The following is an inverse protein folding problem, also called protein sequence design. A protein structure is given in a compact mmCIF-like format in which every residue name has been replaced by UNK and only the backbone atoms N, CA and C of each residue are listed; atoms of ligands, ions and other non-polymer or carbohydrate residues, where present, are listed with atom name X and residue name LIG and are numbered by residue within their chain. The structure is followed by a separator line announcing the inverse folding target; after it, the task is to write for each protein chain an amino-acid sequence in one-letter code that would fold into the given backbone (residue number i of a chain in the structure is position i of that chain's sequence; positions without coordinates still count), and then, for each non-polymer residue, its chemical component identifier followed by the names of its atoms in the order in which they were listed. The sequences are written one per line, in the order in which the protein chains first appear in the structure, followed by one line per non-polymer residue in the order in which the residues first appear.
data_IF_481969147428
#
_entry.id   IF_481969147428
#
_cell.length_a   1.000
_cell.length_b   1.000
_cell.length_c   1.000
_cell.angle_alpha   90.00
_cell.angle_beta   90.00
_cell.angle_gamma   90.00
#
_symmetry.space_group_name_H-M   'P 1'
#
loop_
_entity.id
_entity.type
_entity.pdbx_description
1 polymer ?
#
# COMPACT_ATOMS: atom_id res chain seq x y z
N UNK A 1 5.57 8.85 18.27
CA UNK A 1 6.40 9.06 16.97
C UNK A 1 7.00 7.83 16.99
N UNK A 2 8.15 7.48 17.49
CA UNK A 2 9.43 6.28 17.47
C UNK A 2 8.69 5.37 18.15
N UNK A 3 7.64 4.84 18.66
CA UNK A 3 7.26 3.40 18.89
C UNK A 3 6.11 2.88 17.63
N UNK A 4 5.89 3.88 16.93
CA UNK A 4 5.30 3.45 15.86
C UNK A 4 6.24 2.74 14.44
N UNK A 5 6.79 2.80 14.28
CA UNK A 5 8.33 2.62 13.27
C UNK A 5 9.51 2.30 13.58
N UNK A 6 9.90 1.66 15.16
CA UNK A 6 10.53 0.93 15.91
C UNK A 6 10.18 -0.81 15.34
N UNK A 7 11.16 -1.02 14.43
CA UNK A 7 11.26 -2.71 14.19
C UNK A 7 11.53 -3.63 15.16
N UNK A 8 10.07 -4.98 15.26
CA UNK A 8 10.03 -5.53 16.51
C UNK A 8 10.89 -6.41 15.48
N UNK A 9 12.01 -6.83 15.34
CA UNK A 9 13.15 -7.62 15.60
C UNK A 9 13.15 -8.55 13.69
N UNK A 10 14.16 -8.07 12.93
CA UNK A 10 14.27 -9.16 11.92
C UNK A 10 15.27 -10.56 12.60
N UNK A 11 14.51 -11.80 13.25
CA UNK A 11 14.78 -12.82 13.57
C UNK A 11 13.62 -13.81 13.76
N UNK A 12 14.50 -15.22 14.46
CA UNK A 12 13.46 -16.65 14.37
C UNK A 12 11.85 -15.73 14.94
N UNK A 13 12.00 -14.96 15.73
CA UNK A 13 10.79 -14.41 16.32
C UNK A 13 9.63 -13.95 15.21
N UNK A 14 9.97 -13.28 14.39
CA UNK A 14 9.24 -12.91 12.77
C UNK A 14 8.56 -14.24 12.24
N UNK A 15 9.16 -15.31 12.15
CA UNK A 15 8.50 -16.52 11.59
C UNK A 15 8.00 -17.91 12.65
N UNK A 16 7.73 -16.79 13.36
CA UNK A 16 7.19 -17.85 14.88
C UNK A 16 5.64 -18.08 14.03
N UNK A 17 4.97 -19.39 14.45
CA UNK A 17 3.83 -19.58 13.89
C UNK A 17 3.06 -18.53 14.43
N UNK A 18 2.59 -18.49 15.58
CA UNK A 18 2.08 -17.17 16.04
C UNK A 18 1.67 -15.76 15.43
N UNK A 19 3.53 -15.64 14.95
CA UNK A 19 3.41 -14.18 14.07
C UNK A 19 2.75 -14.73 12.59
N UNK A 20 2.86 -15.42 12.65
CA UNK A 20 2.16 -16.11 11.16
C UNK A 20 0.70 -16.01 11.03
N UNK A 21 0.28 -16.84 11.78
CA UNK A 21 -1.01 -17.30 12.08
C UNK A 21 -1.73 -15.43 12.51
N UNK A 22 -0.92 -14.76 13.26
CA UNK A 22 -1.51 -13.01 13.55
C UNK A 22 -1.22 -12.49 12.22
N UNK A 23 -0.51 -12.51 11.54
CA UNK A 23 -0.42 -11.79 10.02
C UNK A 23 -1.82 -12.24 9.28
N UNK A 24 -1.26 -13.26 8.68
CA UNK A 24 -2.54 -13.64 8.18
C UNK A 24 -4.16 -13.47 8.55
N UNK A 25 -4.36 -13.64 9.73
CA UNK A 25 -5.31 -13.37 10.72
C UNK A 25 -5.44 -11.54 10.32
N UNK A 26 -4.34 -10.67 10.28
CA UNK A 26 -5.03 -9.20 10.40
C UNK A 26 -5.13 -9.10 8.42
N UNK A 27 -4.64 -9.74 7.42
CA UNK A 27 -4.37 -9.49 5.94
C UNK A 27 -6.37 -10.43 6.20
N UNK A 28 -6.81 -11.30 6.64
CA UNK A 28 -8.27 -11.91 6.17
C UNK A 28 -9.11 -10.84 6.92
N UNK A 29 -8.78 -10.15 8.12
CA UNK A 29 -9.42 -8.96 8.43
C UNK A 29 -9.35 -8.19 7.21
N UNK A 30 -8.52 -7.65 6.81
CA UNK A 30 -8.76 -6.43 5.58
C UNK A 30 -9.26 -7.35 4.52
N UNK A 31 -9.15 -8.10 3.68
CA UNK A 31 -9.38 -8.88 2.60
C UNK A 31 -10.98 -8.79 2.81
N UNK A 32 -11.48 -9.39 4.10
CA UNK A 32 -12.87 -9.67 4.60
C UNK A 32 -14.19 -7.84 4.23
N UNK A 33 -12.80 -7.31 4.91
CA UNK A 33 -13.40 -5.53 4.86
C UNK A 33 -13.45 -5.41 3.32
N UNK A 34 -12.63 -5.92 2.43
CA UNK A 34 -12.54 -4.96 1.18
C UNK A 34 -13.85 -5.90 0.42
N UNK A 35 -13.90 -7.24 0.75
CA UNK A 35 -15.25 -8.18 0.19
C UNK A 35 -16.75 -7.60 0.65
N UNK A 36 -16.68 -7.31 1.98
CA UNK A 36 -18.02 -7.09 2.81
C UNK A 36 -18.29 -5.14 1.63
N UNK A 37 -17.24 -4.48 1.38
CA UNK A 37 -17.38 -3.53 0.85
C UNK A 37 -18.02 -3.65 -1.03
N UNK A 38 -17.28 -4.39 -1.23
CA UNK A 38 -17.54 -4.83 -2.43
C UNK A 38 -19.09 -5.43 -2.76
N UNK A 39 -19.39 -5.95 -1.84
CA UNK A 39 -20.67 -6.91 -1.63
C UNK A 39 -21.45 -5.30 -1.50
N UNK A 40 -21.43 -5.02 -0.86
CA UNK A 40 -22.57 -3.41 -0.23
C UNK A 40 -22.51 -2.84 -1.88
N UNK A 41 -20.97 -2.34 -2.00
CA UNK A 41 -21.29 -1.14 -3.59
C UNK A 41 -21.91 -2.07 -4.75
N UNK A 42 -21.71 -3.52 -4.58
CA UNK A 42 -22.66 -4.23 -5.94
C UNK A 42 -24.31 -3.98 -5.81
N UNK A 43 -24.29 -4.37 -4.91
CA UNK A 43 -26.03 -4.32 -3.69
C UNK A 43 -26.68 -2.93 -4.06
N UNK A 44 -25.60 -1.54 -4.10
CA UNK A 44 -25.65 0.13 -4.34
C UNK A 44 -25.72 0.62 -5.49
N UNK A 45 -25.35 -0.16 -6.44
CA UNK A 45 -25.30 -0.40 -7.69
C UNK A 45 -24.23 1.12 -8.19
N UNK A 46 -23.21 0.42 -7.36
CA UNK A 46 -22.09 1.37 -6.97
C UNK A 46 -21.90 3.05 -6.51
N UNK A 47 -22.70 2.78 -5.71
CA UNK A 47 -22.88 4.21 -4.94
C UNK A 47 -21.39 4.68 -4.10
N UNK A 48 -20.93 3.44 -2.98
CA UNK A 48 -19.85 3.31 -2.33
C UNK A 48 -18.60 4.27 -3.18
N UNK A 49 -18.46 3.47 -4.75
CA UNK A 49 -17.40 3.69 -5.35
C UNK A 49 -17.43 5.28 -5.59
N UNK A 50 -18.54 5.65 -6.18
CA UNK A 50 -18.75 7.64 -6.49
C UNK A 50 -18.62 8.46 -5.66
N UNK A 51 -19.38 7.70 -4.57
CA UNK A 51 -19.32 8.98 -3.49
C UNK A 51 -17.70 8.67 -2.29
N UNK A 52 -17.37 8.08 -2.25
CA UNK A 52 -16.58 7.71 -1.48
C UNK A 52 -14.75 7.30 -2.05
N UNK A 53 -14.66 7.51 -3.04
CA UNK A 53 -13.58 7.34 -4.16
C UNK A 53 -13.02 8.83 -3.68
N UNK A 54 -11.67 9.07 -4.16
CA UNK A 54 -10.90 10.33 -4.20
C UNK A 54 -11.34 10.98 -5.62
N UNK A 55 -11.61 12.02 -5.38
CA UNK A 55 -12.52 13.14 -6.36
C UNK A 55 -11.05 14.36 -6.06
N UNK A 56 -10.62 14.34 -7.44
CA UNK A 56 -9.30 15.59 -7.05
C UNK A 56 -9.71 16.67 -6.62
N UNK A 57 -9.10 17.66 -6.19
CA UNK A 57 -9.27 18.90 -5.50
C UNK A 57 -10.92 19.97 -5.31
N UNK A 58 -11.75 18.46 -4.77
CA UNK A 58 -12.51 18.44 -4.15
C UNK A 58 -12.78 18.03 -2.30
N UNK A 59 -13.89 19.03 -1.83
CA UNK A 59 -13.58 18.97 0.16
C UNK A 59 -14.12 17.58 -0.02
N UNK A 60 -14.88 16.85 -0.92
CA UNK A 60 -15.68 15.30 -0.27
C UNK A 60 -14.49 14.45 -0.59
N UNK A 61 -13.83 14.61 -1.86
CA UNK A 61 -12.87 13.50 -2.17
C UNK A 61 -11.66 13.79 -1.43
N UNK A 62 -11.60 14.45 -0.18
CA UNK A 62 -10.83 14.13 0.86
C UNK A 62 -11.19 12.95 1.70
N UNK A 63 -12.52 12.75 1.67
CA UNK A 63 -13.25 11.89 2.68
C UNK A 63 -12.64 10.48 1.77
N UNK A 64 -13.11 10.52 0.73
CA UNK A 64 -12.47 9.15 -0.13
C UNK A 64 -10.49 9.03 0.26
N UNK A 65 -10.04 9.66 0.43
CA UNK A 65 -8.77 9.39 1.09
C UNK A 65 -8.78 8.16 2.12
N UNK A 66 -9.79 8.24 3.00
CA UNK A 66 -10.13 7.50 3.94
C UNK A 66 -10.75 5.96 3.69
N UNK A 67 -11.47 6.24 2.37
CA UNK A 67 -11.97 4.64 1.85
C UNK A 67 -11.48 4.18 0.70
N UNK A 68 -10.73 5.27 -0.25
CA UNK A 68 -10.61 4.68 -1.84
C UNK A 68 -9.56 3.60 -1.67
N UNK A 69 -8.77 2.91 -0.79
CA UNK A 69 -7.55 1.78 -0.82
C UNK A 69 -8.60 0.69 -0.43
N UNK A 70 -10.13 0.86 -0.10
CA UNK A 70 -10.96 -0.19 0.35
C UNK A 70 -11.79 -0.73 -0.46
N UNK A 71 -11.91 0.46 -1.53
CA UNK A 71 -13.62 0.22 -2.72
C UNK A 71 -12.68 -0.29 -3.76
N UNK A 72 -13.46 -0.98 -4.49
CA UNK A 72 -12.96 -1.23 -5.91
C UNK A 72 -13.97 -1.15 -7.17
N UNK A 73 -13.47 -1.05 -8.45
CA UNK A 73 -14.68 -0.78 -9.41
C UNK A 73 -15.71 -2.08 -10.03
N UNK A 74 -14.97 -3.09 -9.18
CA UNK A 74 -15.94 -4.69 -9.65
C UNK A 74 -15.07 -5.76 -9.49
N UNK A 75 -15.80 -6.70 -9.23
CA UNK A 75 -15.20 -8.17 -8.79
C UNK A 75 -13.31 -8.36 -9.04
N UNK A 76 -13.45 -8.12 -10.49
CA UNK A 76 -11.98 -8.47 -11.21
C UNK A 76 -11.08 -7.26 -10.82
N UNK A 77 -11.46 -5.72 -10.50
CA UNK A 77 -10.19 -5.31 -9.85
C UNK A 77 -10.46 -5.74 -8.37
N UNK A 78 -11.32 -6.07 -7.70
CA UNK A 78 -10.77 -6.59 -6.33
C UNK A 78 -9.93 -7.98 -6.43
N UNK A 79 -10.58 -8.62 -7.13
CA UNK A 79 -9.64 -10.29 -7.43
C UNK A 79 -8.34 -9.90 -7.47
N UNK A 80 -8.22 -8.81 -8.40
CA UNK A 80 -6.49 -8.19 -9.02
C UNK A 80 -5.70 -8.00 -8.00
N UNK A 81 -6.59 -7.63 -7.02
CA UNK A 81 -5.39 -6.73 -5.68
C UNK A 81 -5.52 -7.63 -4.92
N UNK A 82 -6.22 -8.53 -4.06
CA UNK A 82 -5.99 -9.12 -3.15
C UNK A 82 -5.32 -10.40 -2.86
N UNK A 83 -4.53 -10.56 -4.07
CA UNK A 83 -3.82 -11.43 -4.19
C UNK A 83 -2.40 -10.99 -3.65
N UNK A 84 -1.79 -9.68 -4.08
CA UNK A 84 -0.94 -8.56 -3.82
C UNK A 84 -1.21 -7.81 -2.80
N UNK A 85 -2.35 -7.97 -1.89
CA UNK A 85 -2.35 -7.29 -0.86
C UNK A 85 -2.01 -8.42 0.16
N UNK A 86 -2.83 -9.45 0.18
CA UNK A 86 -2.06 -10.34 1.37
C UNK A 86 -0.66 -10.68 0.80
N UNK A 87 0.27 -11.02 -0.44
CA UNK A 87 1.51 -11.05 -0.49
C UNK A 87 2.60 -10.49 0.02
N UNK A 88 2.17 -8.85 -0.14
CA UNK A 88 3.01 -7.90 -0.08
C UNK A 88 2.60 -7.36 1.75
N UNK A 89 1.22 -6.95 2.27
CA UNK A 89 0.53 -7.11 3.05
C UNK A 89 1.34 -8.14 4.83
N UNK A 90 1.38 -9.08 3.73
CA UNK A 90 2.09 -10.56 5.18
C UNK A 90 3.53 -9.77 5.23
N UNK A 91 4.64 -9.45 4.00
CA UNK A 91 5.95 -9.46 4.37
C UNK A 91 6.14 -8.39 4.76
N UNK A 92 4.95 -6.88 4.78
CA UNK A 92 5.00 -6.06 5.64
C UNK A 92 4.69 -6.39 7.27
N UNK A 93 3.94 -7.13 7.60
CA UNK A 93 3.19 -7.70 8.95
C UNK A 93 4.22 -8.23 9.70
N UNK A 94 4.66 -9.11 8.63
CA UNK A 94 6.19 -9.98 9.63
C UNK A 94 6.79 -8.88 10.13
N UNK A 95 7.12 -7.98 9.64
CA UNK A 95 7.90 -6.85 10.73
C UNK A 95 7.31 -6.28 11.84
N UNK A 96 6.25 -6.27 11.90
CA UNK A 96 5.59 -5.82 13.67
C UNK A 96 4.33 -5.87 13.36
N UNK A 97 2.97 -5.72 14.39
CA UNK A 97 1.79 -5.01 13.77
C UNK A 97 1.59 -3.42 14.14
N UNK A 98 2.54 -3.10 15.01
CA UNK A 98 3.05 -1.61 14.58
C UNK A 98 3.23 -0.64 13.76
N UNK A 99 4.22 -1.49 13.33
CA UNK A 99 5.38 -1.12 11.76
C UNK A 99 4.16 -1.51 10.82
N UNK A 100 3.71 -2.42 10.57
CA UNK A 100 2.54 -2.22 9.73
C UNK A 100 1.56 -1.19 9.63
N UNK A 101 0.56 -1.56 10.85
CA UNK A 101 -0.07 0.15 10.60
C UNK A 101 0.96 1.52 10.62
N UNK A 102 1.78 1.34 10.77
CA UNK A 102 2.44 2.68 11.07
C UNK A 102 2.91 3.00 9.21
N UNK A 103 3.59 1.89 8.76
CA UNK A 103 3.62 2.02 7.29
C UNK A 103 2.56 2.18 6.20
N UNK A 104 1.58 1.48 6.78
CA UNK A 104 0.15 1.48 5.22
C UNK A 104 -0.02 2.64 5.69
N UNK A 105 -0.22 3.32 6.83
CA UNK A 105 -1.01 4.94 6.84
C UNK A 105 -0.26 5.87 6.57
N UNK A 106 1.19 5.58 6.53
CA UNK A 106 1.78 6.77 5.50
C UNK A 106 1.65 6.80 4.28
N UNK A 107 1.93 5.17 3.31
CA UNK A 107 1.47 5.38 2.11
C UNK A 107 0.18 5.65 1.74
N UNK A 108 -0.83 5.15 2.64
CA UNK A 108 -2.15 5.59 2.75
C UNK A 108 -2.59 6.97 2.32
N UNK A 109 -2.18 7.85 3.33
CA UNK A 109 -2.21 9.48 3.30
C UNK A 109 -1.28 10.06 1.92
N UNK A 110 -0.05 9.68 2.17
CA UNK A 110 0.62 9.91 0.91
C UNK A 110 0.25 9.94 -0.60
N UNK A 111 -0.11 8.31 -0.89
CA UNK A 111 -1.13 8.02 -2.14
C UNK A 111 -2.05 9.40 -2.24
N UNK A 112 -3.21 9.15 -1.06
CA UNK A 112 -4.35 9.71 -0.97
C UNK A 112 -4.02 11.14 -1.52
N UNK A 113 -3.40 11.88 -0.61
CA UNK A 113 -3.07 13.49 -0.93
C UNK A 113 -2.69 13.54 -2.11
N UNK A 114 -1.60 12.81 -2.62
CA UNK A 114 -1.02 13.00 -4.20
C UNK A 114 -1.84 12.21 -5.73
N UNK A 115 -3.03 11.74 -4.98
CA UNK A 115 -4.33 11.27 -6.11
C UNK A 115 -4.92 12.89 -5.79
N UNK A 116 -5.54 13.09 -4.97
CA UNK A 116 -6.24 14.56 -4.57
C UNK A 116 -5.64 15.53 -5.70
N UNK A 117 -4.38 15.69 -5.17
CA UNK A 117 -3.52 17.21 -5.70
C UNK A 117 -3.50 17.10 -7.49
N UNK A 118 -3.56 15.89 -7.20
CA UNK A 118 -2.47 15.79 -8.97
C UNK A 118 -3.26 15.03 -10.05
N UNK A 119 -4.23 13.88 -9.65
CA UNK A 119 -4.94 13.37 -10.88
C UNK A 119 -6.73 14.09 -11.56
N UNK A 120 -6.45 13.68 -12.71
CA UNK A 120 -7.07 14.64 -13.72
C UNK A 120 -8.61 15.09 -13.04
N UNK A 121 -9.37 16.42 -12.90
CA UNK A 121 -9.92 16.74 -12.71
C UNK A 121 -11.26 16.02 -13.41
N UNK A 122 -12.77 15.58 -12.69
CA UNK A 122 -14.10 14.88 -13.00
C UNK A 122 -13.46 13.07 -12.93
N UNK A 123 -12.37 12.82 -12.46
CA UNK A 123 -11.87 11.26 -12.16
C UNK A 123 -12.04 11.04 -10.62
N UNK A 124 -12.46 9.95 -10.53
CA UNK A 124 -12.60 8.99 -9.13
C UNK A 124 -11.70 8.41 -8.78
N UNK A 125 -10.53 7.88 -8.07
CA UNK A 125 -9.51 7.00 -7.82
C UNK A 125 -9.75 6.13 -6.53
N UNK A 126 -9.74 5.11 -6.99
CA UNK A 126 -10.19 4.04 -6.10
C UNK A 126 -9.27 2.49 -6.35
N UNK A 127 -8.87 2.03 -5.08
CA UNK A 127 -8.42 0.37 -5.06
C UNK A 127 -7.04 0.43 -4.31
N UNK A 128 -6.83 -0.90 -3.96
CA UNK A 128 -5.99 -0.98 -2.93
C UNK A 128 -4.48 -1.08 -3.51
N UNK A 129 -4.40 -0.77 -5.02
CA UNK A 129 -3.11 -1.13 -5.79
C UNK A 129 -2.07 0.10 -4.97
N UNK A 130 -2.80 0.99 -4.74
CA UNK A 130 -1.61 2.08 -4.24
C UNK A 130 -1.05 1.88 -2.59
N UNK A 131 -1.83 0.70 -1.96
CA UNK A 131 -1.01 0.59 -1.28
C UNK A 131 -0.17 -0.77 -1.29
N UNK A 132 -0.08 -1.61 -1.98
CA UNK A 132 0.83 -2.60 -3.15
C UNK A 132 2.15 -2.07 -3.62
N UNK A 133 1.70 -0.40 -4.19
CA UNK A 133 2.48 -0.63 -5.05
C UNK A 133 3.83 0.68 -3.75
N UNK A 134 3.43 1.01 -2.99
CA UNK A 134 4.25 1.47 -1.35
C UNK A 134 4.79 0.45 -0.54
N UNK A 135 4.18 -0.77 -0.40
CA UNK A 135 4.75 -2.20 0.59
C UNK A 135 5.75 -2.71 -0.66
N UNK A 136 5.68 -2.50 -1.65
CA UNK A 136 6.94 -2.95 -2.78
C UNK A 136 7.89 -2.29 -2.33
N UNK A 137 7.53 -0.66 -2.52
CA UNK A 137 8.73 0.05 -2.49
C UNK A 137 9.29 0.23 -1.12
N UNK A 138 8.22 0.28 -0.27
CA UNK A 138 8.86 -0.07 1.40
C UNK A 138 9.68 -0.88 1.66
N UNK A 139 9.51 -2.89 1.10
CA UNK A 139 10.36 -3.47 1.09
C UNK A 139 11.56 -3.51 0.13
N UNK A 140 11.41 -2.85 -0.51
CA UNK A 140 12.97 -2.50 -1.31
C UNK A 140 13.69 -2.00 -0.71
N UNK A 141 13.19 -0.27 -0.48
CA UNK A 141 14.41 0.81 0.15
C UNK A 141 14.96 0.18 1.34
N UNK A 142 13.70 -0.66 2.41
CA UNK A 142 14.12 -1.24 3.60
C UNK A 142 15.33 -1.67 3.81
N UNK A 143 15.41 -2.99 2.77
CA UNK A 143 16.70 -3.73 2.45
C UNK A 143 17.83 -2.97 2.27
N UNK A 144 17.84 -1.81 1.40
CA UNK A 144 19.09 -0.66 1.07
C UNK A 144 19.78 -0.37 2.30
N UNK A 145 18.77 0.42 3.38
CA UNK A 145 18.68 1.20 4.82
C UNK A 145 19.32 0.51 5.58
N UNK A 146 18.75 -1.36 5.42
CA UNK A 146 18.97 -2.11 6.85
C UNK A 146 20.33 -2.54 6.70
N UNK A 147 20.99 -2.71 5.09
CA UNK A 147 22.04 -3.14 4.51
C UNK A 147 22.03 -4.67 4.87
N UNK A 148 20.62 -5.32 4.85
CA UNK A 148 20.41 -6.56 4.72
C UNK A 148 20.03 -7.53 3.73
N UNK A 149 21.55 -8.19 3.65
CA UNK A 149 21.54 -8.52 2.07
C UNK A 149 20.14 -9.41 1.25
N UNK A 150 19.69 -10.15 2.24
CA UNK A 150 18.61 -11.27 1.94
C UNK A 150 17.31 -10.17 1.91
N UNK A 151 17.21 -9.35 2.40
CA UNK A 151 15.93 -7.84 2.06
C UNK A 151 16.06 -7.34 1.13
N UNK A 152 17.47 -7.30 0.55
CA UNK A 152 18.14 -6.68 -0.87
C UNK A 152 17.59 -7.48 -1.67
N UNK A 153 17.85 -8.50 -1.73
CA UNK A 153 17.49 -9.48 -2.91
C UNK A 153 16.19 -9.94 -2.81
N UNK A 154 15.09 -10.10 -1.57
CA UNK A 154 13.88 -10.40 -1.76
C UNK A 154 13.65 -8.99 -2.37
N UNK A 155 13.63 -7.62 -2.15
CA UNK A 155 13.11 -6.72 -2.80
C UNK A 155 13.48 -6.54 -4.60
N UNK A 156 14.73 -7.00 -4.73
CA UNK A 156 14.90 -7.04 -6.46
C UNK A 156 14.07 -8.14 -6.75
N UNK A 157 14.03 -9.44 -6.53
CA UNK A 157 13.30 -10.27 -6.76
C UNK A 157 11.40 -9.83 -6.74
N UNK A 158 10.69 -9.04 -6.02
CA UNK A 158 9.60 -8.80 -5.52
C UNK A 158 9.70 -7.51 -7.03
N UNK A 159 10.44 -6.89 -7.42
CA UNK A 159 10.78 -6.11 -8.21
C UNK A 159 10.98 -6.50 -9.85
N UNK A 160 11.54 -7.58 -9.73
CA UNK A 160 11.50 -8.43 -11.15
C UNK A 160 10.31 -8.69 -11.34
N UNK A 161 9.76 -9.61 -10.70
CA UNK A 161 8.24 -10.51 -10.55
C UNK A 161 7.35 -9.30 -11.31
N UNK A 162 6.82 -8.07 -9.92
CA UNK A 162 5.79 -7.43 -10.21
C UNK A 162 6.32 -5.96 -10.63
N UNK A 163 7.18 -5.89 -10.73
CA UNK A 163 7.77 -4.41 -11.69
C UNK A 163 7.36 -4.27 -12.72
N UNK A 164 7.31 -5.09 -13.14
CA UNK A 164 6.72 -5.56 -14.77
C UNK A 164 5.23 -4.73 -14.71
N UNK A 165 4.42 -4.93 -13.88
CA UNK A 165 3.02 -4.71 -13.43
C UNK A 165 3.46 -3.49 -13.12
N UNK A 166 4.24 -2.73 -12.29
CA UNK A 166 4.38 -1.62 -12.09
C UNK A 166 4.55 -0.80 -13.58
N UNK A 167 5.38 -1.33 -14.31
CA UNK A 167 5.75 -0.52 -15.50
C UNK A 167 4.68 -0.66 -16.78
N UNK A 168 3.70 -1.36 -16.98
CA UNK A 168 3.20 -1.85 -18.03
C UNK A 168 1.21 -0.83 -17.45
N UNK A 169 1.81 -0.79 -15.89
CA UNK A 169 0.72 0.00 -15.36
C UNK A 169 0.84 1.28 -15.82
N UNK A 170 2.06 2.04 -15.30
CA UNK A 170 2.29 3.41 -15.82
C UNK A 170 2.09 2.90 -17.11
N UNK A 171 2.93 2.45 -18.53
CA UNK A 171 2.96 2.42 -19.45
C UNK A 171 1.40 2.72 -20.02
N UNK A 172 0.33 1.85 -19.50
CA UNK A 172 -0.88 1.27 -19.78
C UNK A 172 -1.70 2.66 -19.40
N UNK A 173 -1.54 3.67 -18.32
CA UNK A 173 -1.94 4.51 -17.73
C UNK A 173 -1.81 5.54 -18.02
N UNK A 174 -0.55 6.33 -18.66
CA UNK A 174 0.03 7.29 -19.12
C UNK A 174 0.12 7.22 -21.21
N UNK A 175 -0.67 6.08 -21.50
CA UNK A 175 -0.65 6.44 -22.85
C UNK A 175 -2.22 5.54 -23.77
N UNK A 176 -3.31 4.72 -22.24
CA UNK A 176 -4.54 4.38 -22.53
C UNK A 176 -5.60 4.79 -22.43
N UNK A 177 -6.69 4.32 -22.93
CA UNK A 177 -7.95 5.18 -23.02
C UNK A 177 -8.50 4.35 -21.35
N UNK A 178 -8.51 4.89 -20.64
CA UNK A 178 -8.92 4.03 -19.03
C UNK A 178 -8.17 4.69 -17.80
N UNK A 179 -8.63 5.49 -16.84
CA UNK A 179 -7.85 5.99 -15.84
C UNK A 179 -7.33 4.90 -14.89
N UNK A 180 -6.71 4.47 -15.30
CA UNK A 180 -5.53 3.67 -14.02
C UNK A 180 -4.89 4.90 -13.23
N UNK A 181 -4.75 5.17 -11.82
CA UNK A 181 -4.16 6.45 -11.96
C UNK A 181 -3.03 6.33 -11.67
N UNK A 182 -1.86 6.18 -12.27
CA UNK A 182 -0.73 6.77 -11.88
C UNK A 182 0.30 7.11 -11.03
N UNK A 183 -0.67 8.43 -11.18
CA UNK A 183 -0.52 8.97 -9.96
C UNK A 183 -0.52 8.34 -8.03
N UNK A 184 -1.52 7.93 -8.39
CA UNK A 184 -2.07 6.60 -7.07
C UNK A 184 -0.66 5.86 -6.97
N UNK A 185 0.00 5.64 -8.07
CA UNK A 185 0.59 4.23 -7.71
C UNK A 185 2.50 4.89 -7.47
N UNK A 186 2.62 6.07 -8.55
CA UNK A 186 3.51 7.25 -8.34
C UNK A 186 3.76 7.55 -6.65
N UNK A 187 2.54 8.12 -5.93
CA UNK A 187 2.72 8.89 -5.01
C UNK A 187 2.93 7.42 -3.64
N UNK A 188 1.89 6.35 -4.19
CA UNK A 188 2.14 5.29 -3.45
C UNK A 188 3.88 4.75 -3.19
N UNK A 189 4.19 4.84 -3.59
CA UNK A 189 5.91 4.25 -3.74
C UNK A 189 6.41 6.02 -3.29
N UNK A 190 6.00 6.61 -3.74
CA UNK A 190 7.01 7.93 -2.48
C UNK A 190 6.30 7.64 -1.13
N UNK A 191 5.28 7.29 -0.56
CA UNK A 191 4.70 7.06 0.78
C UNK A 191 5.48 6.14 0.85
N UNK A 192 6.24 4.77 0.30
CA UNK A 192 6.62 3.69 0.66
C UNK A 192 8.10 4.15 0.93
N UNK A 193 8.61 4.56 0.35
CA UNK A 193 10.01 4.85 0.58
C UNK A 193 10.51 5.87 1.71
N UNK A 194 9.23 6.75 1.72
CA UNK A 194 8.80 8.34 3.25
C UNK A 194 9.00 6.97 4.19
N UNK A 195 7.91 5.78 4.23
CA UNK A 195 7.80 4.89 5.28
C UNK A 195 9.02 4.41 5.80
N UNK A 196 9.84 3.44 4.97
CA UNK A 196 10.84 3.10 4.82
C UNK A 196 12.25 3.96 5.63
N UNK A 197 12.23 5.36 5.28
CA UNK A 197 12.89 6.04 5.80
C UNK A 197 12.88 6.34 7.40
N UNK A 198 11.67 6.49 7.16
CA UNK A 198 11.02 6.69 8.94
C UNK A 198 11.39 5.56 9.86
N UNK A 199 11.38 4.32 9.23
CA UNK A 199 11.27 2.87 10.16
C UNK A 199 12.45 3.02 10.82
N UNK A 200 13.65 3.29 9.18
CA UNK A 200 15.36 3.64 9.34
C UNK A 200 15.86 4.29 10.73
N UNK A 201 15.18 5.42 10.18
CA UNK A 201 15.41 6.68 11.85
C UNK A 201 15.44 5.94 13.57
N UNK A 202 13.61 5.65 13.12
CA UNK A 202 13.20 5.04 14.64
C UNK A 202 14.01 4.12 14.78
N UNK A 203 15.25 3.00 13.69
CA UNK A 203 15.95 1.92 14.15
C UNK A 203 17.39 2.56 14.66
N UNK A 204 17.47 3.73 14.51
CA UNK A 204 18.74 4.20 14.13
C UNK A 204 19.96 4.49 13.07
N UNK A 205 19.19 3.29 11.94
CA UNK A 205 20.17 3.24 10.68
C UNK A 205 20.63 4.07 9.69
N UNK A 206 19.51 5.33 10.30
CA UNK A 206 20.22 6.39 9.10
C UNK A 206 20.20 7.70 10.70
N UNK A 207 21.08 7.62 11.23
CA UNK A 207 21.03 8.48 12.13
C UNK A 207 22.29 8.67 13.35
N UNK A 208 22.83 8.06 12.96
CA UNK A 208 24.37 8.05 14.76
C UNK A 208 25.08 8.53 14.01
N UNK A 209 24.56 9.91 13.88
CA UNK A 209 25.38 11.31 13.91
C UNK A 209 25.08 12.26 14.21
N UNK A 210 25.30 12.13 15.52
CA UNK A 210 25.53 13.97 15.70
C UNK A 210 25.44 13.66 17.49
#
# INVERSE_FOLDING_TARGET
MRTLFRSEQVGRASLSGANVTASLLTLAWLAGAMLLLQVVNSLTGSWLTQHLGITPRTLEGLLGILFAPLLHAGWSHLWSNLALVVAFGFLVRLGGPTQFVGVTAVIWLVSGLGIWLTAPAGSVTIGASVLVFGWLAYLVVRGFLRRAVGQILLGIVLLAIWGSIFWTGIALAAFGPGSVSWQGHLFGAVGGVLAAWLVARADGTVGARR
#
